data_IF_565081736651
#
_entry.id   IF_565081736651
#
_cell.length_a   1.000
_cell.length_b   1.000
_cell.length_c   1.000
_cell.angle_alpha   90.00
_cell.angle_beta   90.00
_cell.angle_gamma   90.00
#
_symmetry.space_group_name_H-M   'P 1'
#
loop_
_entity.id
_entity.type
_entity.pdbx_description
1 polymer ?
#
# COMPACT_ATOMS: atom_id res chain seq x y z
N UNK A 1 15.21 -4.65 -27.04
CA UNK A 1 14.03 -5.46 -27.68
C UNK A 1 13.42 -4.74 -28.85
N UNK A 2 12.80 -5.80 -29.76
CA UNK A 2 11.82 -4.77 -30.84
C UNK A 2 10.69 -5.43 -30.69
N UNK A 3 9.63 -5.00 -30.33
CA UNK A 3 8.14 -5.03 -30.27
C UNK A 3 7.75 -5.42 -31.61
N UNK A 4 6.76 -5.92 -31.47
CA UNK A 4 5.51 -5.41 -33.28
C UNK A 4 4.35 -4.66 -33.03
N UNK A 5 3.25 -4.88 -31.46
CA UNK A 5 2.58 -4.44 -31.50
C UNK A 5 2.11 -3.02 -30.41
N UNK A 6 3.58 -3.05 -29.44
CA UNK A 6 3.58 -2.08 -28.71
C UNK A 6 5.04 -1.34 -29.02
N UNK A 7 4.74 0.24 -28.96
CA UNK A 7 5.80 0.62 -28.92
C UNK A 7 6.59 1.31 -27.34
N UNK A 8 7.61 0.94 -26.91
CA UNK A 8 8.38 1.37 -25.59
C UNK A 8 9.22 2.13 -25.34
N UNK A 9 9.04 3.61 -25.06
CA UNK A 9 9.79 4.30 -25.01
C UNK A 9 10.05 4.81 -23.44
N UNK A 10 11.15 5.08 -23.14
CA UNK A 10 11.97 5.22 -21.87
C UNK A 10 11.72 7.00 -21.66
N UNK A 11 11.19 6.92 -20.46
CA UNK A 11 10.68 8.38 -19.99
C UNK A 11 12.08 9.69 -19.34
N UNK A 12 12.72 8.17 -18.78
CA UNK A 12 13.81 8.91 -18.33
C UNK A 12 15.56 7.83 -18.41
N UNK A 13 16.24 8.04 -18.16
CA UNK A 13 17.56 6.97 -18.64
C UNK A 13 17.58 5.67 -17.74
N UNK A 14 16.78 6.39 -16.24
CA UNK A 14 17.41 5.33 -15.67
C UNK A 14 15.59 5.11 -14.65
N UNK A 15 15.03 5.74 -14.87
CA UNK A 15 13.31 4.94 -14.33
C UNK A 15 12.08 5.44 -15.21
N UNK A 16 11.46 4.30 -15.32
CA UNK A 16 9.79 4.79 -16.53
C UNK A 16 9.71 4.45 -17.99
N UNK A 17 9.04 4.20 -17.81
CA UNK A 17 8.84 3.60 -19.83
C UNK A 17 7.05 3.98 -19.90
N UNK A 18 7.03 4.80 -21.04
CA UNK A 18 5.33 4.70 -21.48
C UNK A 18 5.76 3.67 -22.83
N UNK A 19 4.38 2.88 -23.02
CA UNK A 19 4.18 1.98 -23.83
C UNK A 19 2.67 2.48 -24.54
N UNK A 20 3.09 2.87 -25.55
CA UNK A 20 1.73 2.93 -26.91
C UNK A 20 1.82 2.04 -27.66
N UNK A 21 0.68 1.91 -28.60
CA UNK A 21 -0.25 1.40 -29.28
C UNK A 21 -1.14 0.10 -28.56
N UNK A 22 -1.27 0.98 -27.33
CA UNK A 22 -2.32 -0.12 -26.61
C UNK A 22 -3.40 0.45 -26.70
N UNK A 23 -4.58 -0.05 -26.72
CA UNK A 23 -6.53 0.75 -26.31
C UNK A 23 -6.71 -0.46 -25.37
N UNK A 24 -6.57 0.33 -24.07
CA UNK A 24 -7.41 -0.35 -22.78
C UNK A 24 -8.26 -0.47 -22.44
N UNK A 25 -9.60 0.12 -23.61
CA UNK A 25 -10.57 0.01 -23.97
C UNK A 25 -11.14 -1.13 -24.41
N UNK A 26 -10.18 -1.68 -25.13
CA UNK A 26 -10.51 -3.19 -25.70
C UNK A 26 -9.65 -4.65 -25.11
N UNK A 27 -10.23 -5.70 -25.64
CA UNK A 27 -9.46 -6.42 -25.02
C UNK A 27 -8.38 -6.40 -26.24
N UNK A 28 -7.17 -6.46 -24.62
CA UNK A 28 -5.80 -7.08 -25.93
C UNK A 28 -5.89 -7.93 -26.26
N UNK A 29 -5.19 -8.08 -27.54
CA UNK A 29 -4.65 -9.63 -28.08
C UNK A 29 -3.31 -10.01 -27.39
N UNK A 30 -3.42 -11.33 -27.77
CA UNK A 30 -2.22 -12.51 -26.71
C UNK A 30 -1.13 -11.95 -27.10
N UNK A 31 -0.71 -11.59 -28.21
CA UNK A 31 0.59 -11.22 -28.89
C UNK A 31 1.10 -9.21 -27.77
N UNK A 32 -0.23 -8.49 -27.95
CA UNK A 32 0.37 -7.20 -26.81
C UNK A 32 0.21 -7.66 -25.21
N UNK A 33 -0.70 -8.26 -25.22
CA UNK A 33 0.26 -8.86 -23.93
C UNK A 33 1.33 -9.49 -23.51
N UNK A 34 1.99 -10.47 -24.17
CA UNK A 34 2.95 -11.08 -24.19
C UNK A 34 4.46 -10.23 -24.44
N UNK A 35 4.03 -8.75 -25.23
CA UNK A 35 4.97 -8.11 -25.47
C UNK A 35 5.34 -6.99 -24.30
N UNK A 36 3.95 -6.52 -23.58
CA UNK A 36 4.26 -5.76 -22.87
C UNK A 36 4.43 -6.44 -21.38
N UNK A 37 3.98 -8.29 -21.28
CA UNK A 37 4.74 -8.82 -20.25
C UNK A 37 6.55 -8.77 -20.17
N UNK A 38 6.88 -9.20 -21.58
CA UNK A 38 7.96 -8.75 -21.97
C UNK A 38 8.89 -7.61 -21.97
N UNK A 39 8.65 -6.52 -21.65
CA UNK A 39 8.86 -5.36 -21.43
C UNK A 39 9.14 -5.25 -20.09
N UNK A 40 8.05 -5.92 -19.05
CA UNK A 40 8.17 -5.26 -17.52
C UNK A 40 9.34 -5.95 -17.22
N UNK A 41 9.99 -7.14 -17.20
CA UNK A 41 11.47 -7.56 -16.79
C UNK A 41 12.69 -6.02 -16.38
N UNK A 42 12.36 -5.18 -17.58
CA UNK A 42 13.18 -4.59 -18.03
C UNK A 42 13.53 -3.13 -16.94
N UNK A 43 12.34 -2.89 -16.18
CA UNK A 43 11.67 -2.34 -15.56
C UNK A 43 11.50 -2.49 -13.84
N UNK A 44 12.73 -2.42 -12.94
CA UNK A 44 12.64 -2.82 -11.75
C UNK A 44 11.62 -1.91 -11.01
N UNK A 45 10.91 -0.80 -11.12
CA UNK A 45 9.81 0.11 -10.34
C UNK A 45 8.43 -0.61 -10.83
N UNK A 46 8.85 -2.16 -11.73
CA UNK A 46 7.45 -2.54 -11.61
C UNK A 46 7.63 -4.27 -10.72
N UNK A 47 6.84 -4.22 -9.40
CA UNK A 47 6.84 -5.33 -8.38
C UNK A 47 6.01 -6.35 -8.89
N UNK A 48 6.79 -7.14 -8.97
CA UNK A 48 6.02 -9.03 -9.03
C UNK A 48 5.74 -9.23 -7.79
N UNK A 49 4.27 -9.18 -8.17
CA UNK A 49 3.43 -9.80 -6.83
C UNK A 49 3.14 -11.54 -7.32
N UNK A 50 4.01 -12.75 -6.40
CA UNK A 50 3.81 -13.56 -6.14
C UNK A 50 3.71 -14.72 -5.40
N UNK A 51 3.05 -15.97 -5.35
CA UNK A 51 3.11 -16.27 -4.33
C UNK A 51 2.50 -18.01 -5.07
N UNK A 52 3.04 -19.22 -4.41
CA UNK A 52 3.08 -20.68 -4.80
C UNK A 52 3.08 -21.52 -3.92
N UNK A 53 3.25 -22.80 -4.18
CA UNK A 53 3.77 -23.55 -3.00
C UNK A 53 4.32 -23.78 -2.21
N UNK A 54 5.38 -23.07 -2.47
CA UNK A 54 6.55 -22.79 -1.46
C UNK A 54 6.63 -21.22 -0.40
N UNK A 55 5.06 -20.86 -0.49
CA UNK A 55 5.13 -19.84 0.12
C UNK A 55 4.34 -20.12 1.21
N UNK A 56 5.47 -19.47 2.26
CA UNK A 56 4.51 -19.75 3.85
C UNK A 56 4.04 -18.25 3.94
N UNK A 57 3.80 -17.04 3.49
CA UNK A 57 3.23 -15.90 3.46
C UNK A 57 3.22 -14.82 2.73
N UNK A 58 2.18 -14.33 2.13
CA UNK A 58 2.51 -13.11 0.93
C UNK A 58 2.94 -11.58 1.84
N UNK A 59 3.04 -10.75 0.87
CA UNK A 59 3.40 -9.31 1.08
C UNK A 59 1.65 -8.83 1.68
N UNK A 60 1.71 -7.91 2.28
CA UNK A 60 0.54 -6.77 2.59
C UNK A 60 -0.66 -8.35 3.51
N UNK A 61 -0.07 -8.82 4.28
CA UNK A 61 -1.55 -10.11 5.19
C UNK A 61 -2.06 -9.20 6.54
N UNK A 62 -1.42 -8.23 6.78
CA UNK A 62 -1.29 -7.24 7.98
C UNK A 62 -2.55 -6.41 7.13
N UNK A 63 -3.48 -5.48 7.48
CA UNK A 63 -3.57 -4.31 7.30
C UNK A 63 -3.08 -3.16 7.03
N UNK A 64 -2.57 -2.74 5.57
CA UNK A 64 -1.94 -1.63 5.68
C UNK A 64 -2.23 -0.23 4.70
N UNK A 65 -1.67 1.04 4.15
CA UNK A 65 -1.35 1.33 3.25
C UNK A 65 0.38 1.34 3.37
N UNK A 66 0.29 1.24 1.12
CA UNK A 66 1.89 0.98 0.79
C UNK A 66 2.92 1.89 1.45
N UNK A 67 3.88 1.09 1.84
CA UNK A 67 4.94 2.11 2.69
C UNK A 67 5.08 3.06 3.26
N UNK A 68 3.41 3.30 3.78
CA UNK A 68 3.34 3.98 5.07
C UNK A 68 4.41 5.13 5.34
N UNK A 69 5.17 4.18 5.92
CA UNK A 69 6.43 4.08 6.53
C UNK A 69 7.90 5.30 6.06
N UNK A 70 7.56 5.65 4.50
CA UNK A 70 8.05 6.69 3.63
C UNK A 70 7.87 7.91 4.01
N UNK A 71 8.70 8.78 3.32
CA UNK A 71 8.45 10.54 4.12
C UNK A 71 7.56 11.07 2.82
N UNK A 72 7.52 10.50 1.71
CA UNK A 72 6.19 10.18 0.67
C UNK A 72 5.96 8.92 0.35
N UNK A 73 4.58 8.60 0.98
CA UNK A 73 3.91 7.27 0.61
C UNK A 73 3.46 7.33 -0.51
N UNK A 74 3.31 6.52 -1.35
CA UNK A 74 3.07 6.23 -2.80
C UNK A 74 1.32 6.72 -2.22
N UNK A 75 1.06 7.57 -3.64
CA UNK A 75 -0.73 8.20 -3.57
C UNK A 75 -1.73 7.60 -4.00
N UNK A 76 -0.63 6.31 -4.63
CA UNK A 76 -1.45 4.74 -5.27
C UNK A 76 -1.19 3.63 -5.81
N UNK A 77 -1.92 2.62 -5.87
CA UNK A 77 -1.01 1.44 -6.54
C UNK A 77 -2.06 0.43 -7.51
N UNK A 78 -1.40 0.32 -8.50
CA UNK A 78 -2.44 -0.28 -9.58
C UNK A 78 -1.57 -1.91 -9.71
N UNK A 79 -2.71 -3.22 -9.57
CA UNK A 79 -2.12 -4.45 -9.13
C UNK A 79 -2.80 -5.35 -10.17
N UNK A 80 -1.92 -5.65 -11.18
CA UNK A 80 -2.88 -6.77 -12.55
C UNK A 80 -2.63 -8.25 -12.32
N UNK A 81 -3.65 -9.08 -12.19
CA UNK A 81 -3.30 -10.25 -11.96
C UNK A 81 -4.16 -10.98 -12.80
N UNK A 82 -2.54 -11.92 -13.58
CA UNK A 82 -2.23 -12.88 -14.22
C UNK A 82 -2.86 -14.43 -14.48
N UNK A 83 -2.66 -14.80 -13.00
CA UNK A 83 -2.77 -15.84 -12.49
C UNK A 83 -3.65 -15.85 -11.14
N UNK A 84 -4.58 -16.05 -11.03
CA UNK A 84 -5.70 -16.70 -9.86
C UNK A 84 -5.31 -17.94 -9.54
N UNK A 85 -5.96 -18.19 -8.19
CA UNK A 85 -6.33 -19.57 -7.75
C UNK A 85 -7.39 -20.15 -8.14
N UNK A 86 -7.42 -21.45 -8.27
CA UNK A 86 -8.45 -21.79 -9.12
C UNK A 86 -9.84 -22.61 -8.25
N UNK A 87 -9.33 -22.40 -6.96
CA UNK A 87 -10.32 -22.86 -5.71
C UNK A 87 -10.93 -21.14 -5.42
N UNK A 88 -10.52 -20.07 -5.93
CA UNK A 88 -11.47 -18.47 -5.86
C UNK A 88 -11.06 -17.72 -4.81
N UNK A 89 -9.42 -18.12 -3.80
CA UNK A 89 -8.77 -17.42 -3.29
C UNK A 89 -8.14 -16.48 -3.23
N UNK A 90 -7.26 -16.03 -2.58
CA UNK A 90 -6.67 -14.40 -2.91
C UNK A 90 -7.24 -13.33 -2.90
N UNK A 91 -8.74 -13.08 -2.53
CA UNK A 91 -8.77 -11.56 -2.52
C UNK A 91 -7.74 -10.76 -1.64
N UNK A 92 -8.32 -9.77 -2.13
CA UNK A 92 -8.07 -8.29 -1.41
C UNK A 92 -9.07 -7.45 -0.77
N UNK A 93 -9.16 -7.63 0.48
CA UNK A 93 -9.64 -6.47 1.67
C UNK A 93 -9.47 -4.86 0.96
N UNK A 94 -10.01 -3.92 0.94
CA UNK A 94 -9.98 -2.48 0.93
C UNK A 94 -10.85 -1.70 2.52
N UNK A 95 -10.23 -1.22 2.94
CA UNK A 95 -11.31 -0.37 3.89
C UNK A 95 -10.90 0.89 3.65
N UNK A 96 -12.24 1.69 3.86
CA UNK A 96 -12.53 3.49 3.82
C UNK A 96 -12.07 4.04 4.75
N UNK A 97 -10.79 4.72 4.72
CA UNK A 97 -10.28 5.57 5.64
C UNK A 97 -10.97 6.73 6.40
N UNK A 98 -11.87 7.46 4.94
CA UNK A 98 -12.67 8.35 5.48
C UNK A 98 -13.42 8.30 6.09
N UNK A 99 -14.20 7.04 6.37
CA UNK A 99 -15.61 6.40 7.18
C UNK A 99 -14.96 6.02 8.41
N UNK A 100 -14.07 5.69 8.43
CA UNK A 100 -13.11 5.39 9.30
C UNK A 100 -12.83 6.20 10.59
N UNK A 101 -12.50 7.76 10.33
CA UNK A 101 -12.60 8.88 10.78
C UNK A 101 -13.71 9.28 11.01
N UNK A 102 -14.68 9.61 10.03
CA UNK A 102 -15.93 10.34 10.28
C UNK A 102 -16.86 9.11 11.43
N UNK A 103 -16.71 7.75 11.07
CA UNK A 103 -17.26 7.19 12.34
C UNK A 103 -16.92 7.26 13.97
N UNK A 104 -16.38 7.62 14.14
CA UNK A 104 -15.28 8.06 15.42
C UNK A 104 -16.13 9.17 16.17
N UNK A 105 -16.25 9.02 17.47
CA UNK A 105 -17.19 10.11 18.29
C UNK A 105 -16.45 11.21 18.25
N UNK A 106 -17.15 12.86 18.13
CA UNK A 106 -16.50 14.13 18.42
C UNK A 106 -15.50 14.33 19.21
N UNK A 107 -15.65 13.81 20.08
CA UNK A 107 -14.20 13.91 21.07
C UNK A 107 -13.13 13.00 21.10
N UNK A 108 -13.20 11.78 20.35
CA UNK A 108 -11.78 10.92 19.59
C UNK A 108 -11.71 12.08 18.36
N UNK A 109 -12.05 12.59 17.86
CA UNK A 109 -12.11 12.46 16.10
C UNK A 109 -11.30 13.82 16.74
N UNK A 110 -11.28 14.95 17.65
CA UNK A 110 -10.93 16.11 18.45
C UNK A 110 -9.43 15.46 18.93
N UNK A 111 -9.21 14.97 19.64
CA UNK A 111 -8.40 14.45 20.29
C UNK A 111 -7.37 13.93 19.20
N UNK A 112 -7.73 13.42 17.66
CA UNK A 112 -7.01 12.89 17.18
C UNK A 112 -6.06 13.55 16.22
N UNK A 113 -6.91 14.69 15.97
CA UNK A 113 -6.49 16.03 15.20
C UNK A 113 -5.55 16.90 14.91
N UNK A 114 -4.55 16.89 16.09
CA UNK A 114 -3.68 17.22 16.85
C UNK A 114 -2.56 16.38 17.12
N UNK A 115 -2.42 14.87 17.00
CA UNK A 115 -1.65 13.46 17.24
C UNK A 115 -0.55 13.02 15.26
N UNK A 116 0.27 12.78 16.17
CA UNK A 116 1.26 12.21 14.65
C UNK A 116 1.76 10.80 15.43
N UNK A 117 2.39 9.86 14.69
CA UNK A 117 2.20 8.30 14.79
C UNK A 117 3.41 8.46 14.05
N UNK A 118 4.26 7.21 15.00
CA UNK A 118 5.46 6.85 14.01
C UNK A 118 5.06 6.19 13.07
N UNK A 119 5.33 5.53 11.80
CA UNK A 119 5.46 4.70 10.82
C UNK A 119 6.42 3.87 10.54
N UNK A 120 7.28 3.12 10.69
CA UNK A 120 7.98 2.30 10.94
C UNK A 120 8.18 0.78 9.96
N UNK A 121 9.23 0.36 8.90
CA UNK A 121 9.26 -0.61 8.02
C UNK A 121 9.48 -1.89 8.74
N UNK A 122 10.49 -2.03 9.82
CA UNK A 122 10.56 -2.67 10.56
C UNK A 122 9.18 -3.69 11.47
N UNK A 123 8.39 -3.15 11.12
CA UNK A 123 7.27 -3.77 11.85
C UNK A 123 6.73 -4.76 10.85
N UNK A 124 6.65 -4.35 9.40
CA UNK A 124 6.23 -5.24 8.16
C UNK A 124 7.84 -6.05 8.02
N UNK A 125 8.63 -6.09 8.56
CA UNK A 125 9.89 -7.54 8.78
C UNK A 125 10.15 -8.06 9.94
N UNK A 126 8.72 -8.02 10.42
CA UNK A 126 9.08 -8.54 12.04
C UNK A 126 9.99 -10.27 12.07
N UNK A 127 10.91 -10.21 12.22
CA UNK A 127 11.48 -11.59 11.88
C UNK A 127 12.76 -11.85 11.25
N UNK A 128 13.20 -10.14 11.08
CA UNK A 128 14.51 -10.08 10.82
C UNK A 128 15.05 -9.57 11.73
N UNK A 129 16.35 -9.50 12.48
CA UNK A 129 16.68 -8.91 13.65
C UNK A 129 17.74 -7.46 12.82
N UNK A 130 17.46 -5.98 12.93
CA UNK A 130 18.47 -4.95 12.74
C UNK A 130 20.07 -5.72 12.85
N UNK A 131 20.97 -5.82 12.22
CA UNK A 131 22.07 -5.65 11.61
C UNK A 131 22.63 -7.43 11.64
N UNK A 132 21.34 -8.44 11.41
CA UNK A 132 22.32 -9.74 10.62
C UNK A 132 22.01 -9.54 9.42
N UNK A 133 23.20 -8.92 9.08
CA UNK A 133 24.21 -9.55 7.58
C UNK A 133 23.60 -8.05 6.79
N UNK A 134 22.91 -7.17 7.27
CA UNK A 134 22.94 -6.21 5.81
C UNK A 134 22.91 -4.59 6.23
N UNK A 135 23.31 -3.96 5.88
CA UNK A 135 23.21 -2.33 5.66
C UNK A 135 21.65 -2.07 5.56
N UNK A 136 20.19 -2.41 5.71
CA UNK A 136 19.44 -2.61 5.33
C UNK A 136 18.74 -1.12 6.28
N UNK A 137 18.73 0.38 5.80
CA UNK A 137 18.11 1.01 6.73
C UNK A 137 16.69 0.52 6.44
N UNK A 138 16.11 0.55 7.72
CA UNK A 138 14.20 0.56 7.45
C UNK A 138 13.89 2.10 7.14
N UNK A 139 12.95 2.39 6.49
CA UNK A 139 12.35 3.71 6.50
C UNK A 139 11.71 3.71 7.59
N UNK A 140 11.19 5.00 8.28
CA UNK A 140 10.94 5.60 9.99
C UNK A 140 10.16 6.91 9.29
N UNK A 141 9.17 6.97 9.36
CA UNK A 141 8.93 8.60 9.32
C UNK A 141 7.41 8.42 10.58
N UNK A 142 7.32 9.91 11.11
CA UNK A 142 6.63 10.25 11.44
C UNK A 142 5.77 11.30 10.92
N UNK A 143 3.91 10.78 11.07
CA UNK A 143 2.89 11.07 9.98
C UNK A 143 2.23 12.04 11.06
N UNK A 144 0.95 12.48 10.40
CA UNK A 144 -0.28 13.03 11.69
C UNK A 144 -0.95 11.73 11.11
N UNK A 145 -1.68 10.93 12.54
CA UNK A 145 -2.54 10.12 12.52
C UNK A 145 -3.99 10.48 12.06
N UNK A 146 -4.27 12.02 11.65
CA UNK A 146 -5.35 12.28 11.07
C UNK A 146 -5.22 13.29 9.68
N UNK A 147 -4.84 12.42 8.70
CA UNK A 147 -4.13 12.95 7.94
C UNK A 147 -5.22 13.62 6.85
N UNK A 148 -5.31 14.91 6.15
CA UNK A 148 -5.94 15.50 5.12
C UNK A 148 -5.66 15.09 3.30
N UNK A 149 -6.91 14.77 3.10
CA UNK A 149 -6.39 14.01 1.68
C UNK A 149 -5.85 15.26 0.45
N UNK A 150 -5.25 15.56 -0.28
CA UNK A 150 -4.91 17.17 -0.77
C UNK A 150 -5.54 17.13 -1.88
N UNK A 151 -6.83 16.35 -2.18
CA UNK A 151 -7.21 16.57 -3.20
C UNK A 151 -8.67 16.99 -2.59
N UNK A 152 -9.19 16.05 -2.42
CA UNK A 152 -10.53 16.02 -1.74
C UNK A 152 -10.36 16.71 -0.60
N UNK A 153 -9.60 17.36 0.21
CA UNK A 153 -9.74 17.82 1.15
C UNK A 153 -10.09 17.56 2.68
N UNK A 154 -10.50 16.39 2.63
CA UNK A 154 -11.30 15.54 3.58
C UNK A 154 -10.29 14.93 4.52
N UNK A 155 -10.72 15.00 5.72
CA UNK A 155 -10.27 14.42 6.80
C UNK A 155 -9.97 12.89 6.83
N UNK A 156 -9.47 12.29 7.27
CA UNK A 156 -9.24 10.44 7.41
C UNK A 156 -8.22 10.50 8.57
N UNK A 157 -8.61 8.82 8.92
CA UNK A 157 -7.56 8.22 9.67
C UNK A 157 -6.22 7.43 9.13
N UNK A 158 -5.16 7.53 9.20
CA UNK A 158 -3.46 7.47 9.00
C UNK A 158 -2.89 6.64 9.41
N UNK A 159 -3.16 6.08 10.13
CA UNK A 159 -2.60 4.75 10.89
C UNK A 159 -3.50 3.31 10.74
N UNK A 160 -1.74 2.28 10.44
CA UNK A 160 -2.06 1.16 9.72
C UNK A 160 -1.19 0.14 11.08
N UNK A 161 -2.07 -1.28 10.99
CA UNK A 161 -1.49 -2.47 11.20
C UNK A 161 -0.10 -2.67 11.05
N UNK A 162 0.13 -2.32 9.65
CA UNK A 162 1.35 -2.97 9.16
C UNK A 162 2.65 -2.13 9.67
N UNK A 163 2.53 -0.77 9.64
CA UNK A 163 3.74 -0.23 9.90
C UNK A 163 3.39 1.11 10.90
N UNK A 164 2.60 1.38 11.34
CA UNK A 164 2.24 2.43 12.62
C UNK A 164 2.87 1.40 14.22
N UNK A 165 3.75 1.91 14.65
CA UNK A 165 4.42 1.96 15.72
C UNK A 165 3.90 2.09 17.23
N UNK A 166 3.38 3.97 16.91
CA UNK A 166 3.34 4.62 18.59
C UNK A 166 2.94 5.73 17.97
N UNK A 167 1.79 6.49 18.60
CA UNK A 167 1.40 7.76 18.81
C UNK A 167 2.33 8.75 19.39
N UNK A 168 2.96 9.39 18.78
CA UNK A 168 3.95 10.40 19.86
C UNK A 168 4.03 11.02 20.99
N UNK A 169 2.98 11.65 21.19
CA UNK A 169 2.92 12.41 22.04
C UNK A 169 2.38 11.87 23.32
N UNK A 170 1.86 10.51 23.30
CA UNK A 170 1.07 9.81 24.22
C UNK A 170 2.20 8.69 25.09
N UNK A 171 1.82 8.21 26.21
CA UNK A 171 2.86 7.27 27.14
C UNK A 171 3.01 6.33 25.50
N UNK A 172 3.44 5.24 26.06
CA UNK A 172 3.76 4.36 25.55
C UNK A 172 2.33 3.64 25.99
N UNK A 173 1.73 3.02 27.24
CA UNK A 173 0.42 2.28 27.53
C UNK A 173 -0.94 3.07 27.07
N UNK A 174 -0.76 4.25 26.50
CA UNK A 174 -1.84 5.42 25.89
C UNK A 174 -1.60 4.79 24.92
N UNK A 175 -0.57 4.94 23.85
CA UNK A 175 -0.39 5.14 22.37
C UNK A 175 -0.93 3.58 22.00
N UNK A 176 -0.66 2.12 22.95
CA UNK A 176 -0.74 0.72 22.59
C UNK A 176 -2.28 0.90 22.66
N UNK A 177 -2.91 1.08 23.81
CA UNK A 177 -4.19 1.03 23.70
C UNK A 177 -5.08 1.67 23.12
N UNK A 178 -4.86 3.36 22.45
CA UNK A 178 -5.06 3.95 21.87
C UNK A 178 -5.28 2.98 20.04
N UNK A 179 -3.71 2.77 19.81
CA UNK A 179 -3.87 1.96 18.27
C UNK A 179 -4.25 0.91 18.38
N UNK A 180 -4.54 -0.22 19.59
CA UNK A 180 -5.26 -1.23 19.44
C UNK A 180 -6.73 -1.13 19.24
N UNK A 181 -7.23 0.04 19.61
CA UNK A 181 -8.81 0.19 19.08
C UNK A 181 -8.95 0.99 17.68
N UNK A 182 -7.98 2.06 17.16
CA UNK A 182 -7.91 2.31 16.01
C UNK A 182 -7.98 1.40 15.29
N UNK A 183 -6.75 0.27 15.23
CA UNK A 183 -6.79 -0.73 13.84
C UNK A 183 -7.80 -1.88 13.97
N UNK A 184 -8.83 -1.93 15.40
CA UNK A 184 -10.16 -2.79 15.38
C UNK A 184 -11.06 -2.06 14.47
N UNK A 185 -11.48 -0.74 15.03
CA UNK A 185 -12.36 -0.28 14.13
C UNK A 185 -11.86 0.35 13.11
N UNK A 186 -11.24 0.48 12.53
CA UNK A 186 -10.35 0.08 10.89
C UNK A 186 -11.23 -0.92 10.00
N UNK A 187 -10.57 -1.99 10.81
CA UNK A 187 -10.77 -3.00 10.57
C UNK A 187 -11.93 -4.30 10.81
N UNK A 188 -13.15 -3.30 10.72
CA UNK A 188 -14.64 -4.01 11.08
C UNK A 188 -14.81 -3.78 9.85
N UNK A 189 -16.34 -5.02 9.28
CA UNK A 189 -16.43 -4.87 8.03
C UNK A 189 -17.38 -3.91 7.24
N UNK A 190 -17.88 -3.39 8.26
CA UNK A 190 -18.95 -2.38 7.78
C UNK A 190 -18.54 -1.29 7.04
N UNK A 191 -16.75 -0.91 7.44
CA UNK A 191 -15.72 -0.24 6.65
C UNK A 191 -14.96 -0.53 5.43
N UNK A 192 -15.05 -1.59 5.50
CA UNK A 192 -14.47 -2.42 4.55
C UNK A 192 -15.34 -3.29 2.73
N UNK A 193 -14.79 -3.79 2.03
CA UNK A 193 -15.12 -4.06 0.73
C UNK A 193 -14.07 -5.14 0.53
N UNK A 194 -14.52 -6.28 -0.39
CA UNK A 194 -13.68 -7.78 -0.68
C UNK A 194 -13.50 -7.54 -2.18
N UNK A 195 -12.69 -7.17 -2.42
CA UNK A 195 -12.30 -7.42 -3.77
C UNK A 195 -11.86 -8.93 -4.32
N UNK A 196 -12.72 -9.29 -5.62
CA UNK A 196 -13.03 -10.37 -5.66
C UNK A 196 -12.07 -10.67 -7.26
N UNK A 197 -10.77 -11.56 -7.24
CA UNK A 197 -9.97 -11.26 -8.50
C UNK A 197 -10.34 -12.10 -9.22
N UNK A 198 -10.50 -12.01 -10.90
CA UNK A 198 -10.80 -13.02 -11.76
C UNK A 198 -9.19 -12.57 -12.83
N UNK A 199 -9.28 -13.71 -13.65
CA UNK A 199 -7.97 -13.27 -14.39
C UNK A 199 -7.70 -12.23 -15.36
N UNK A 200 -6.65 -11.86 -15.49
CA UNK A 200 -6.83 -9.69 -16.02
C UNK A 200 -7.57 -9.28 -15.41
N UNK A 201 -7.79 -9.58 -13.89
CA UNK A 201 -8.72 -8.28 -13.08
C UNK A 201 -7.41 -7.22 -13.26
N UNK A 202 -7.60 -5.64 -12.95
CA UNK A 202 -6.57 -4.58 -12.65
C UNK A 202 -7.32 -4.00 -11.68
N UNK A 203 -7.16 -3.44 -10.54
CA UNK A 203 -7.45 -2.67 -9.29
C UNK A 203 -6.32 -1.76 -8.95
N UNK A 204 -7.09 -0.62 -8.86
CA UNK A 204 -6.71 0.39 -8.84
C UNK A 204 -6.91 1.40 -7.67
N UNK A 205 -6.08 1.73 -6.59
CA UNK A 205 -6.26 2.10 -5.33
C UNK A 205 -5.96 3.37 -5.07
N UNK A 206 -6.53 4.54 -4.01
CA UNK A 206 -5.45 5.22 -3.84
C UNK A 206 -5.08 5.21 -2.08
N UNK A 207 -3.99 5.07 -1.80
CA UNK A 207 -3.06 4.76 -0.93
C UNK A 207 -3.38 6.04 0.25
N UNK A 208 -3.90 6.70 -0.39
CA UNK A 208 -3.97 8.29 0.56
C UNK A 208 -5.14 7.85 1.57
N UNK A 209 -5.91 7.26 0.92
CA UNK A 209 -7.67 6.74 1.66
C UNK A 209 -7.98 5.87 1.75
N UNK A 210 -6.69 4.85 1.23
CA UNK A 210 -7.71 3.19 1.33
C UNK A 210 -6.21 2.68 2.27
N UNK A 211 -6.73 1.83 2.99
CA UNK A 211 -6.40 0.80 3.60
C UNK A 211 -6.36 -0.72 2.75
N UNK A 212 -5.33 -1.58 3.00
CA UNK A 212 -6.04 -2.97 2.29
C UNK A 212 -4.81 -4.39 2.90
N UNK A 213 -5.48 -5.41 2.69
CA UNK A 213 -4.55 -6.03 3.57
C UNK A 213 -4.96 -7.42 2.02
N UNK A 214 -4.11 -8.26 1.85
CA UNK A 214 -3.89 -9.77 0.87
C UNK A 214 -4.63 -10.64 1.54
N UNK A 215 -5.71 -11.32 1.45
CA UNK A 215 -5.73 -12.79 2.14
C UNK A 215 -5.22 -13.75 1.36
N UNK A 216 -4.61 -14.40 2.24
CA UNK A 216 -3.40 -15.68 1.86
C UNK A 216 -4.28 -17.25 2.25
N UNK A 217 -5.64 -17.06 1.59
CA UNK A 217 -6.22 -18.93 1.25
C UNK A 217 -6.44 -19.81 1.15
N UNK A 218 -5.41 -19.72 -0.15
CA UNK A 218 -5.21 -20.39 -1.67
C UNK A 218 -4.08 -21.26 -1.63
N UNK A 219 -3.07 -21.47 -0.56
CA UNK A 219 -2.18 -22.57 -0.40
C UNK A 219 -2.57 -23.41 -0.98
N UNK A 220 -1.93 -24.63 -1.75
CA UNK A 220 -0.57 -24.09 -2.52
C UNK A 220 -1.02 -23.66 -3.61
N UNK A 221 -2.10 -23.21 -4.06
CA UNK A 221 -2.01 -22.43 -5.23
C UNK A 221 -1.59 -21.19 -5.65
N UNK A 222 -1.20 -21.11 -6.87
CA UNK A 222 -0.22 -19.97 -7.69
C UNK A 222 -1.09 -18.98 -7.47
N UNK A 223 -0.81 -17.57 -7.09
CA UNK A 223 -1.43 -16.47 -7.92
C UNK A 223 -0.23 -15.52 -8.19
N UNK A 224 -0.41 -14.97 -9.08
CA UNK A 224 0.97 -14.20 -9.84
C UNK A 224 0.48 -12.87 -10.69
N UNK A 225 0.89 -11.92 -10.54
CA UNK A 225 0.66 -10.35 -11.22
C UNK A 225 1.95 -9.39 -10.90
N UNK A 226 2.14 -8.06 -11.48
CA UNK A 226 2.52 -7.04 -11.30
C UNK A 226 1.85 -5.71 -11.02
N UNK A 227 2.46 -5.57 -9.84
CA UNK A 227 1.96 -4.17 -9.55
C UNK A 227 2.95 -2.98 -9.87
N UNK A 228 2.48 -1.77 -10.04
CA UNK A 228 3.45 -0.62 -9.96
C UNK A 228 2.57 0.51 -8.94
N UNK A 229 3.42 1.55 -8.33
CA UNK A 229 3.04 2.49 -7.35
C UNK A 229 3.50 3.70 -7.89
N UNK A 230 2.53 4.75 -7.94
CA UNK A 230 2.53 5.86 -8.09
C UNK A 230 3.11 6.85 -7.27
N UNK A 231 4.19 7.60 -7.17
CA UNK A 231 5.09 8.45 -6.77
C UNK A 231 3.43 9.58 -5.34
N UNK A 232 3.60 9.54 -4.26
CA UNK A 232 2.60 10.45 -3.57
C UNK A 232 3.57 11.39 -3.33
N UNK A 233 2.84 12.14 -1.94
CA UNK A 233 3.23 13.41 -1.49
C UNK A 233 3.38 13.15 -0.43
N UNK A 234 3.96 13.98 0.97
CA UNK A 234 4.00 14.54 2.37
C UNK A 234 2.99 13.91 3.14
N UNK A 235 2.53 13.40 3.82
CA UNK A 235 1.12 13.44 4.91
C UNK A 235 0.99 14.65 5.33
N UNK A 236 0.11 15.48 5.40
CA UNK A 236 -0.03 16.17 6.23
C UNK A 236 -1.79 16.57 6.93
N UNK A 237 -1.74 17.13 8.19
CA UNK A 237 -2.22 17.28 9.40
C UNK A 237 -3.97 18.54 8.89
N UNK A 238 -4.77 18.77 10.36
CA UNK A 238 -5.05 19.45 9.98
C UNK A 238 -4.94 21.26 9.79
N UNK A 239 -3.61 21.51 10.53
CA UNK A 239 -2.41 22.61 10.28
C UNK A 239 -2.09 22.65 8.86
N UNK A 240 -2.12 21.92 7.91
CA UNK A 240 -1.59 22.33 6.59
C UNK A 240 -0.29 21.99 6.34
N UNK A 241 0.72 21.92 7.57
CA UNK A 241 1.82 21.84 7.50
C UNK A 241 2.47 20.46 7.94
N UNK A 242 3.51 20.14 6.65
CA UNK A 242 3.86 18.57 7.19
C UNK A 242 4.40 18.68 8.34
N UNK A 243 4.43 17.50 8.64
CA UNK A 243 5.10 17.25 9.91
C UNK A 243 6.62 16.99 9.70
N UNK A 244 7.54 18.59 10.57
CA UNK A 244 8.75 18.38 10.33
C UNK A 244 9.72 17.01 11.20
N UNK A 245 9.97 16.09 11.00
CA UNK A 245 11.10 15.23 11.84
C UNK A 245 10.71 14.01 10.57
N UNK A 246 12.37 14.37 9.80
CA UNK A 246 12.91 12.91 10.24
C UNK A 246 13.68 12.55 11.23
N UNK A 247 13.54 11.55 11.57
CA UNK A 247 13.63 11.03 13.13
C UNK A 247 15.33 10.99 12.79
N UNK A 248 16.57 11.05 12.95
CA UNK A 248 17.81 10.73 13.39
C UNK A 248 17.45 9.49 13.70
N UNK A 249 18.38 8.38 13.37
CA UNK A 249 18.53 6.90 13.55
C UNK A 249 19.34 7.31 14.79
N UNK A 250 18.63 6.66 16.12
CA UNK A 250 19.07 6.63 17.07
C UNK A 250 19.90 4.61 17.44
#
# INVERSE_FOLDING_TARGET
MTYETIDVRKTTPTIGAEIFGVDLSRPLTNRQFDEIHQALPDYPEILVIKADETSKRVAGEAWHSDVSCDEEPPMGSILYLHEVPPDGGGDTMFANMYQAYETLSEPLRTMLDGLTAIHDSWKAHSGRKPGEGSDMQFPRFEHPVVRVHPVTRRRLLFVDRGFTTRIVQLSQAESDALLAFLFQHVEAPKLSCRFKWERNSIAFWDNRSAQHQAIFDYWPHRRYGHRVTICGDRPFGIAGQPTNAGLAAG
#
